data_IF_579626841185
#
_entry.id   IF_579626841185
#
_cell.length_a   1.000
_cell.length_b   1.000
_cell.length_c   1.000
_cell.angle_alpha   90.00
_cell.angle_beta   90.00
_cell.angle_gamma   90.00
#
_symmetry.space_group_name_H-M   'P 1'
#
loop_
_entity.id
_entity.type
_entity.pdbx_description
1 polymer ?
#
# COMPACT_ATOMS: atom_id res chain seq x y z
N UNK A 1 -15.60 26.96 -0.86
CA UNK A 1 -15.37 26.02 -0.52
C UNK A 1 -13.83 25.72 0.30
N UNK A 2 -13.83 25.39 1.71
CA UNK A 2 -12.78 25.40 3.01
C UNK A 2 -11.35 24.26 1.97
N UNK A 3 -11.95 23.78 0.70
CA UNK A 3 -10.94 23.02 -0.38
C UNK A 3 -11.02 23.75 -1.48
N UNK A 4 -11.42 24.71 -1.88
CA UNK A 4 -10.92 25.77 -2.94
C UNK A 4 -9.85 26.04 -2.70
N UNK A 5 -8.44 26.30 -3.63
CA UNK A 5 -7.95 26.74 -3.73
C UNK A 5 -8.17 28.27 -3.96
N UNK A 6 -7.72 29.53 -3.26
CA UNK A 6 -8.09 30.75 -3.67
C UNK A 6 -7.23 31.15 -4.81
N UNK A 7 -8.29 31.99 -6.22
CA UNK A 7 -7.84 32.41 -7.27
C UNK A 7 -6.62 33.82 -6.90
N UNK A 8 -5.79 33.42 -7.97
CA UNK A 8 -4.90 34.33 -8.24
C UNK A 8 -4.32 34.68 -8.92
N UNK A 9 -3.76 35.65 -9.53
CA UNK A 9 -3.79 36.10 -10.84
C UNK A 9 -2.67 35.15 -11.42
N UNK A 10 -2.81 35.26 -12.86
CA UNK A 10 -1.40 34.43 -13.56
C UNK A 10 0.21 35.60 -13.03
N UNK A 11 0.73 34.52 -13.02
CA UNK A 11 2.65 34.89 -13.02
C UNK A 11 3.06 35.88 -13.96
N UNK A 12 3.68 36.73 -13.76
CA UNK A 12 3.98 37.70 -14.49
C UNK A 12 5.39 38.19 -14.33
N UNK A 13 6.26 37.30 -12.71
CA UNK A 13 7.37 37.95 -12.82
C UNK A 13 8.76 37.08 -13.20
N UNK A 14 9.27 37.22 -12.81
CA UNK A 14 10.69 36.04 -12.81
C UNK A 14 10.50 35.00 -11.94
N UNK A 15 10.45 33.62 -12.69
CA UNK A 15 10.56 32.21 -11.96
C UNK A 15 11.57 31.70 -11.49
N UNK A 16 12.78 32.72 -11.76
CA UNK A 16 14.58 32.19 -11.08
C UNK A 16 14.44 31.19 -12.70
N UNK A 17 13.96 30.75 -13.25
CA UNK A 17 14.43 29.81 -14.43
C UNK A 17 14.58 28.41 -13.76
N UNK A 18 15.38 27.81 -14.24
CA UNK A 18 15.86 26.35 -13.89
C UNK A 18 16.49 26.36 -11.97
N UNK A 19 15.38 26.50 -11.11
CA UNK A 19 15.64 26.51 -9.71
C UNK A 19 16.25 25.26 -9.28
N UNK A 20 16.23 23.93 -9.60
CA UNK A 20 16.53 22.85 -9.40
C UNK A 20 16.05 21.10 -9.87
N UNK A 21 17.01 20.60 -10.30
CA UNK A 21 17.09 19.23 -11.29
C UNK A 21 15.11 18.87 -11.70
N UNK A 22 14.87 18.66 -12.69
CA UNK A 22 14.08 18.77 -13.69
C UNK A 22 12.98 19.82 -12.95
N UNK A 23 12.98 21.03 -13.12
CA UNK A 23 12.13 22.61 -13.07
C UNK A 23 13.03 23.25 -14.02
N UNK A 24 12.51 24.05 -14.77
CA UNK A 24 13.01 24.80 -15.82
C UNK A 24 12.27 26.32 -15.54
N UNK A 25 12.35 27.05 -16.85
CA UNK A 25 11.59 28.23 -16.66
C UNK A 25 10.04 27.99 -16.83
N UNK A 26 10.20 27.29 -17.86
CA UNK A 26 8.39 26.48 -18.63
C UNK A 26 7.87 24.96 -18.12
N UNK A 27 8.74 24.34 -17.18
CA UNK A 27 8.16 23.30 -17.08
C UNK A 27 8.79 22.19 -16.04
N UNK A 28 7.67 21.41 -15.03
CA UNK A 28 8.08 20.65 -14.13
C UNK A 28 8.18 19.58 -14.76
N UNK A 29 8.85 18.57 -14.55
CA UNK A 29 9.02 17.18 -14.82
C UNK A 29 8.36 16.36 -13.93
N UNK A 30 7.61 15.44 -13.75
CA UNK A 30 7.16 14.24 -13.22
C UNK A 30 6.90 13.16 -13.79
N UNK A 31 7.86 12.18 -13.37
CA UNK A 31 8.03 10.76 -13.88
C UNK A 31 6.83 9.97 -13.19
N UNK A 32 5.73 9.43 -14.47
CA UNK A 32 5.27 8.50 -13.38
C UNK A 32 6.05 6.79 -14.14
N UNK A 33 5.53 6.55 -13.19
CA UNK A 33 5.52 4.99 -12.69
C UNK A 33 4.78 3.47 -13.11
N UNK A 34 4.85 2.89 -14.63
CA UNK A 34 4.18 1.77 -14.78
C UNK A 34 4.61 0.49 -14.28
N UNK A 35 3.97 -0.16 -13.29
CA UNK A 35 4.61 -1.45 -12.81
C UNK A 35 4.77 -2.63 -13.48
N UNK A 36 5.54 -3.17 -13.77
CA UNK A 36 5.92 -4.19 -14.83
C UNK A 36 4.68 -5.09 -14.74
N UNK A 37 4.60 -6.19 -15.31
CA UNK A 37 3.63 -7.08 -15.45
C UNK A 37 3.44 -8.34 -14.74
N UNK A 38 4.55 -8.80 -13.93
CA UNK A 38 4.86 -9.22 -12.76
C UNK A 38 4.70 -8.62 -11.49
N UNK A 39 4.68 -6.99 -11.68
CA UNK A 39 4.61 -6.38 -9.76
C UNK A 39 2.94 -6.81 -10.13
N UNK A 40 2.89 -6.80 -8.37
CA UNK A 40 1.63 -6.88 -8.09
C UNK A 40 0.13 -5.93 -8.68
N UNK A 41 0.51 -4.65 -8.67
CA UNK A 41 -0.32 -3.60 -9.46
C UNK A 41 -0.56 -4.42 -11.15
N UNK A 42 0.79 -5.09 -11.46
CA UNK A 42 0.51 -5.65 -13.00
C UNK A 42 -0.38 -6.89 -12.69
N UNK A 43 -0.20 -7.64 -12.27
CA UNK A 43 -1.07 -8.76 -11.98
C UNK A 43 -2.89 -8.48 -11.04
N UNK A 44 -3.07 -7.78 -10.80
CA UNK A 44 -4.43 -6.95 -10.52
C UNK A 44 -4.55 -6.25 -11.29
N UNK A 45 -4.18 -6.01 -12.63
CA UNK A 45 -4.47 -5.66 -13.60
C UNK A 45 -4.94 -6.95 -15.05
N UNK A 46 -4.17 -7.54 -14.85
CA UNK A 46 -4.05 -8.53 -15.44
C UNK A 46 -5.40 -9.71 -15.44
N UNK A 47 -5.58 -9.42 -13.69
CA UNK A 47 -6.88 -9.75 -13.55
C UNK A 47 -8.42 -8.87 -13.18
N UNK A 48 -8.38 -7.82 -14.08
CA UNK A 48 -9.17 -6.73 -14.14
C UNK A 48 -9.60 -6.44 -12.76
N UNK A 49 -9.16 -5.90 -11.64
CA UNK A 49 -9.23 -5.51 -10.47
C UNK A 49 -8.72 -3.97 -10.50
N UNK A 50 -7.51 -3.73 -11.19
CA UNK A 50 -7.33 -2.00 -11.37
C UNK A 50 -7.52 -2.16 -12.72
N UNK A 51 -7.51 -0.91 -13.27
CA UNK A 51 -7.49 -0.48 -14.52
C UNK A 51 -6.00 -0.59 -15.44
N UNK A 52 -6.28 -0.86 -16.70
CA UNK A 52 -4.77 -0.84 -17.33
C UNK A 52 -3.75 0.47 -17.42
N UNK A 53 -2.77 0.21 -17.67
CA UNK A 53 -1.84 1.32 -17.10
C UNK A 53 -1.99 2.20 -18.56
N UNK A 54 -2.27 1.89 -19.66
CA UNK A 54 -2.72 2.87 -20.91
C UNK A 54 -4.11 3.75 -20.21
N UNK A 55 -4.94 3.32 -19.85
CA UNK A 55 -6.55 3.97 -18.95
C UNK A 55 -5.64 5.06 -18.03
N UNK A 56 -4.84 4.42 -16.79
CA UNK A 56 -4.07 5.45 -15.60
C UNK A 56 -3.48 6.44 -16.50
N UNK A 57 -2.09 6.41 -17.49
CA UNK A 57 -1.98 7.16 -18.22
C UNK A 57 -2.81 8.65 -18.61
N UNK A 58 -3.78 8.06 -19.55
CA UNK A 58 -4.52 8.82 -20.00
C UNK A 58 -5.43 9.96 -19.04
N UNK A 59 -6.04 9.11 -18.08
CA UNK A 59 -6.68 9.98 -17.12
C UNK A 59 -5.54 11.33 -16.39
N UNK A 60 -3.99 10.46 -15.94
CA UNK A 60 -3.33 11.52 -14.97
C UNK A 60 -2.52 12.28 -16.42
N UNK A 61 -2.44 12.32 -17.12
CA UNK A 61 -2.45 13.33 -18.00
C UNK A 61 -3.37 14.68 -18.39
N UNK A 62 -5.35 13.87 -18.62
CA UNK A 62 -5.85 14.79 -18.68
C UNK A 62 -6.25 15.93 -17.02
N UNK A 63 -5.65 14.90 -16.29
CA UNK A 63 -5.88 15.27 -15.08
C UNK A 63 -4.71 16.82 -14.73
N UNK A 64 -3.71 16.58 -15.30
CA UNK A 64 -2.43 17.44 -15.63
C UNK A 64 -2.87 18.45 -16.44
N UNK A 65 -3.60 17.92 -17.49
CA UNK A 65 -4.38 19.36 -18.57
C UNK A 65 -5.01 20.10 -17.26
N UNK A 66 -5.95 19.49 -17.07
CA UNK A 66 -6.99 20.08 -16.06
C UNK A 66 -6.49 21.44 -14.83
N UNK A 67 -5.38 21.14 -14.54
CA UNK A 67 -4.26 21.35 -13.17
C UNK A 67 -3.39 22.97 -13.51
N UNK A 68 -2.63 22.34 -14.84
CA UNK A 68 -2.41 23.16 -15.86
C UNK A 68 -2.89 24.28 -16.38
N UNK A 69 -4.74 24.00 -16.53
CA UNK A 69 -5.57 24.85 -16.82
C UNK A 69 -6.23 26.05 -15.67
N UNK A 70 -5.95 25.55 -14.67
CA UNK A 70 -6.99 26.04 -13.22
C UNK A 70 -5.76 26.62 -11.84
N UNK A 71 -4.51 25.91 -12.19
CA UNK A 71 -3.92 26.61 -11.07
C UNK A 71 -2.45 27.16 -11.60
N UNK A 72 -2.07 27.64 -10.58
CA UNK A 72 -0.64 28.77 -10.95
C UNK A 72 0.48 28.10 -10.93
N UNK A 73 1.54 27.64 -11.59
CA UNK A 73 2.73 27.49 -11.11
C UNK A 73 3.46 28.18 -11.33
N UNK A 74 4.10 29.52 -10.93
CA UNK A 74 4.73 30.32 -11.28
C UNK A 74 5.16 30.37 -12.61
N UNK A 75 3.84 30.49 -13.88
CA UNK A 75 4.68 30.12 -14.77
C UNK A 75 4.74 28.97 -15.85
N UNK A 76 5.02 28.12 -14.88
CA UNK A 76 5.41 26.78 -15.33
C UNK A 76 4.42 25.44 -15.28
N UNK A 77 4.39 24.55 -16.17
CA UNK A 77 3.67 23.52 -16.51
C UNK A 77 3.87 22.06 -16.26
N UNK A 78 3.37 21.78 -15.38
CA UNK A 78 3.59 20.22 -14.69
C UNK A 78 3.45 19.49 -16.11
N UNK A 79 4.83 18.61 -16.25
CA UNK A 79 4.65 17.53 -17.62
C UNK A 79 4.75 16.52 -17.11
N UNK A 80 3.94 15.15 -17.39
CA UNK A 80 4.13 13.85 -17.16
C UNK A 80 4.97 12.98 -18.34
N UNK A 81 6.11 12.29 -17.90
CA UNK A 81 6.56 11.33 -18.71
C UNK A 81 6.54 10.11 -17.91
N UNK A 82 5.66 9.15 -18.45
CA UNK A 82 5.33 7.89 -18.41
C UNK A 82 6.46 6.60 -18.86
N UNK A 83 6.71 6.28 -17.48
CA UNK A 83 7.54 4.73 -18.22
C UNK A 83 7.74 3.71 -17.46
N UNK A 84 7.84 2.31 -18.43
CA UNK A 84 7.71 1.57 -17.47
C UNK A 84 9.10 1.14 -16.54
N UNK A 85 8.63 0.63 -15.50
CA UNK A 85 9.56 0.07 -14.63
C UNK A 85 9.96 -1.42 -15.20
N UNK A 86 10.77 -1.57 -14.70
CA UNK A 86 11.53 -3.08 -14.68
C UNK A 86 11.21 -4.23 -13.43
N UNK A 87 11.03 -5.48 -14.28
CA UNK A 87 11.51 -6.66 -13.02
C UNK A 87 9.86 -6.62 -12.61
N UNK A 88 10.04 -7.49 -11.69
CA UNK A 88 8.69 -8.07 -10.64
C UNK A 88 8.48 -7.14 -9.54
N UNK A 89 9.02 -6.11 -9.38
CA UNK A 89 8.75 -5.13 -8.25
C UNK A 89 9.18 -5.55 -6.81
N UNK A 90 9.59 -7.13 -6.87
CA UNK A 90 10.62 -7.45 -5.55
C UNK A 90 12.25 -7.03 -5.78
N UNK A 91 12.66 -6.68 -6.59
CA UNK A 91 13.98 -6.99 -6.77
C UNK A 91 15.12 -5.62 -6.70
N UNK A 92 15.68 -5.49 -5.39
CA UNK A 92 16.50 -3.69 -4.99
C UNK A 92 17.01 -3.66 -5.83
N UNK A 93 17.92 -4.54 -7.01
CA UNK A 93 18.48 -3.68 -7.77
C UNK A 93 18.08 -3.02 -9.05
N UNK A 94 17.14 -3.73 -9.24
CA UNK A 94 16.24 -3.43 -10.55
C UNK A 94 15.48 -1.64 -10.22
N UNK A 95 14.96 -1.41 -9.09
CA UNK A 95 14.29 -0.62 -8.64
C UNK A 95 15.08 0.61 -8.42
N UNK A 96 16.40 0.35 -7.44
CA UNK A 96 17.32 1.22 -8.06
C UNK A 96 17.59 1.91 -9.21
N UNK A 97 17.89 0.80 -10.29
CA UNK A 97 18.04 1.04 -11.36
C UNK A 97 17.32 1.90 -12.66
N UNK A 98 15.99 1.89 -11.98
CA UNK A 98 14.72 2.46 -12.20
C UNK A 98 14.65 4.00 -11.38
N UNK A 99 14.89 3.78 -10.00
CA UNK A 99 15.42 5.36 -9.60
C UNK A 99 16.71 6.18 -10.25
N UNK A 100 17.22 5.81 -10.98
CA UNK A 100 18.67 6.24 -11.46
C UNK A 100 18.02 6.95 -13.13
N UNK A 101 17.47 5.93 -14.14
CA UNK A 101 16.42 6.82 -14.74
C UNK A 101 15.42 7.59 -14.69
N UNK A 102 14.73 7.55 -13.89
CA UNK A 102 14.29 8.65 -13.49
C UNK A 102 14.76 9.90 -13.38
N UNK A 103 15.63 9.53 -12.35
CA UNK A 103 16.25 11.40 -12.16
C UNK A 103 17.05 11.40 -13.50
N UNK A 104 18.10 11.02 -13.86
CA UNK A 104 19.14 10.98 -15.18
C UNK A 104 18.53 11.26 -16.49
N UNK A 105 18.01 9.79 -16.57
CA UNK A 105 17.72 9.94 -18.60
C UNK A 105 16.36 10.66 -18.39
N UNK A 106 15.23 10.87 -17.82
CA UNK A 106 14.04 11.73 -17.88
C UNK A 106 14.26 13.07 -16.62
N UNK A 107 15.28 13.07 -16.28
CA UNK A 107 15.25 14.51 -15.23
C UNK A 107 14.16 14.86 -14.55
N UNK A 108 13.55 14.16 -14.00
CA UNK A 108 12.43 14.39 -13.56
C UNK A 108 12.99 14.78 -11.79
N UNK A 109 11.60 16.11 -11.45
CA UNK A 109 11.95 16.81 -10.57
C UNK A 109 10.93 15.61 -9.20
N UNK A 110 10.30 14.90 -9.94
CA UNK A 110 9.61 13.81 -9.13
C UNK A 110 8.67 12.72 -9.91
N UNK A 111 8.93 11.80 -9.35
CA UNK A 111 8.21 10.69 -9.71
C UNK A 111 6.62 9.79 -8.82
N UNK A 112 6.19 9.90 -9.37
CA UNK A 112 4.48 9.09 -8.83
C UNK A 112 4.37 7.60 -9.12
N UNK A 113 4.05 7.29 -8.19
CA UNK A 113 4.20 5.65 -8.24
C UNK A 113 5.30 5.02 -8.60
N UNK A 114 5.32 3.42 -8.07
CA UNK A 114 6.96 2.87 -7.79
C UNK A 114 6.60 1.49 -7.82
N UNK A 115 7.60 0.85 -7.47
CA UNK A 115 7.71 -0.93 -7.37
C UNK A 115 7.01 -1.05 -6.23
N UNK A 116 6.32 -2.14 -5.93
CA UNK A 116 4.76 -1.99 -5.22
C UNK A 116 5.52 -3.32 -3.84
N UNK A 117 6.73 -3.78 -4.20
CA UNK A 117 7.53 -4.45 -2.63
C UNK A 117 8.88 -4.34 -2.65
N UNK A 118 9.41 -3.62 -3.27
CA UNK A 118 11.11 -3.36 -3.03
C UNK A 118 10.85 -1.36 -2.61
N UNK A 119 10.87 -1.07 -1.38
CA UNK A 119 11.46 0.27 -1.04
C UNK A 119 12.50 0.89 -1.36
N UNK A 120 13.76 0.16 -2.36
CA UNK A 120 14.74 0.94 -3.18
C UNK A 120 14.78 1.36 -4.04
N UNK A 121 13.53 1.54 -4.39
CA UNK A 121 12.97 2.82 -5.23
C UNK A 121 13.25 4.43 -4.65
N UNK A 122 12.40 4.42 -3.70
CA UNK A 122 12.07 5.54 -2.48
C UNK A 122 13.48 6.27 -1.71
N UNK A 123 14.12 5.11 -1.60
CA UNK A 123 15.56 5.48 -1.12
C UNK A 123 16.55 6.26 -1.99
N UNK A 124 16.56 5.66 -3.23
CA UNK A 124 17.51 6.02 -4.65
C UNK A 124 17.23 7.17 -4.97
N UNK A 125 15.44 7.97 -5.45
CA UNK A 125 15.35 8.94 -5.71
C UNK A 125 15.42 9.70 -4.23
N UNK A 126 15.50 9.34 -3.33
CA UNK A 126 15.69 10.76 -2.22
C UNK A 126 17.19 11.23 -1.69
N UNK A 127 18.45 9.93 -2.21
CA UNK A 127 19.41 9.83 -2.28
C UNK A 127 19.36 10.82 -3.30
N UNK A 128 18.83 11.47 -4.55
CA UNK A 128 19.38 12.07 -5.64
C UNK A 128 18.37 13.43 -5.47
N UNK A 129 17.76 13.48 -4.49
CA UNK A 129 16.99 14.49 -4.60
C UNK A 129 15.55 14.67 -5.31
N UNK A 130 14.60 13.59 -6.12
CA UNK A 130 14.24 13.63 -6.50
C UNK A 130 12.99 13.33 -5.76
N UNK A 131 11.56 13.93 -5.45
CA UNK A 131 10.66 13.59 -4.81
C UNK A 131 9.95 12.45 -5.11
N UNK A 132 9.33 11.51 -4.22
CA UNK A 132 8.98 10.17 -4.48
C UNK A 132 6.79 10.86 -3.47
N UNK A 133 6.33 10.58 -4.79
CA UNK A 133 4.87 11.00 -4.19
C UNK A 133 4.45 9.28 -4.84
N UNK A 134 3.48 8.76 -3.46
CA UNK A 134 2.85 7.32 -3.61
C UNK A 134 3.92 6.21 -4.31
N UNK A 135 4.75 6.57 -3.91
CA UNK A 135 6.13 5.38 -4.61
C UNK A 135 5.89 3.86 -4.09
N UNK A 136 5.57 3.82 -2.67
CA UNK A 136 5.52 2.64 -1.95
C UNK A 136 4.10 2.51 -1.38
N UNK A 137 3.18 1.41 -1.21
CA UNK A 137 1.99 1.52 -0.18
C UNK A 137 2.67 0.92 0.69
N UNK A 138 3.67 0.13 1.07
CA UNK A 138 4.29 -0.86 1.79
C UNK A 138 5.41 -0.25 3.05
N UNK A 139 5.58 1.28 2.53
CA UNK A 139 6.71 1.74 3.33
C UNK A 139 5.77 2.59 4.64
N UNK A 140 6.47 1.83 5.81
CA UNK A 140 6.59 2.08 7.10
C UNK A 140 6.89 3.89 6.99
N UNK A 141 5.81 4.17 8.53
CA UNK A 141 6.45 5.72 8.73
C UNK A 141 7.54 5.67 9.31
N UNK A 142 8.51 5.35 9.41
CA UNK A 142 9.93 5.17 10.03
C UNK A 142 10.70 5.94 8.87
N UNK A 143 10.64 5.02 7.97
CA UNK A 143 10.91 5.39 6.37
C UNK A 143 10.56 6.53 5.87
N UNK A 144 9.26 7.07 6.18
CA UNK A 144 8.96 8.70 5.35
C UNK A 144 9.60 9.61 6.19
N UNK A 145 10.05 8.98 7.45
CA UNK A 145 10.43 10.16 8.63
C UNK A 145 12.15 10.36 8.04
N UNK A 146 12.70 9.29 7.72
CA UNK A 146 14.37 8.95 7.22
C UNK A 146 14.56 9.83 5.43
N UNK A 147 13.46 9.45 5.23
CA UNK A 147 13.52 10.45 3.46
C UNK A 147 13.09 11.76 3.76
N UNK A 148 12.60 11.94 4.67
CA UNK A 148 11.89 13.55 4.16
C UNK A 148 12.87 14.42 3.97
N UNK A 149 13.01 15.75 2.92
CA UNK A 149 11.16 15.56 2.77
C UNK A 149 11.02 14.93 1.17
N UNK A 150 11.61 13.97 1.11
CA UNK A 150 11.53 13.24 -0.45
C UNK A 150 10.47 12.19 -0.51
N UNK A 151 10.23 11.88 0.61
CA UNK A 151 9.17 10.97 0.10
C UNK A 151 8.18 11.33 1.37
N UNK A 152 6.90 10.93 0.46
CA UNK A 152 5.19 11.48 0.21
C UNK A 152 4.06 10.09 0.56
N UNK A 153 3.39 9.73 1.38
CA UNK A 153 2.39 8.35 1.58
C UNK A 153 0.89 9.65 0.70
N UNK A 154 0.50 8.88 -0.08
CA UNK A 154 -1.16 9.44 -0.38
C UNK A 154 -2.51 8.88 0.34
N UNK A 155 -1.94 7.74 0.99
CA UNK A 155 -2.68 6.18 1.62
C UNK A 155 -2.48 6.32 2.96
N UNK A 156 -2.73 5.76 3.89
CA UNK A 156 -2.20 5.05 5.20
C UNK A 156 -1.52 4.35 5.29
N UNK A 157 0.00 4.36 5.94
CA UNK A 157 0.78 3.53 5.73
C UNK A 157 0.49 2.59 6.68
N UNK A 158 1.42 0.97 6.51
CA UNK A 158 1.14 0.06 7.41
C UNK A 158 0.95 0.15 8.81
N UNK A 159 1.50 1.47 9.39
CA UNK A 159 1.28 1.81 10.75
C UNK A 159 0.12 2.65 11.53
N UNK A 160 -0.27 2.96 10.41
CA UNK A 160 -1.61 3.98 10.69
C UNK A 160 -2.88 2.59 10.51
N UNK A 161 -2.66 2.02 9.56
CA UNK A 161 -3.77 1.31 9.37
C UNK A 161 -3.84 0.07 10.63
N UNK A 162 -2.58 -0.18 10.59
CA UNK A 162 -2.25 -1.48 12.46
C UNK A 162 -3.06 -0.34 13.45
N UNK A 163 -2.94 0.62 13.63
CA UNK A 163 -2.90 1.32 14.36
C UNK A 163 -4.85 1.46 14.93
N UNK A 164 -5.35 1.69 13.19
CA UNK A 164 -6.50 1.67 13.16
C UNK A 164 -7.10 0.37 13.25
N UNK A 165 -6.81 -0.72 13.46
CA UNK A 165 -7.31 -2.13 13.32
C UNK A 165 -7.28 -2.33 15.20
N UNK A 166 -5.95 -1.66 15.65
CA UNK A 166 -5.76 -1.85 17.31
C UNK A 166 -7.39 -1.07 17.92
N UNK A 167 -7.25 -0.33 17.45
CA UNK A 167 -8.24 0.93 18.17
C UNK A 167 -10.05 0.58 18.01
N UNK A 168 -10.23 0.47 16.70
CA UNK A 168 -11.09 -0.71 16.44
C UNK A 168 -11.47 -2.30 17.53
N UNK A 169 -10.24 -3.12 17.19
CA UNK A 169 -10.47 -3.84 18.27
C UNK A 169 -10.90 -3.60 19.43
N UNK A 170 -10.11 -2.87 19.90
CA UNK A 170 -10.14 -2.71 21.42
C UNK A 170 -11.75 -2.05 21.59
N UNK A 171 -12.37 -1.30 21.22
CA UNK A 171 -13.27 -0.88 21.53
C UNK A 171 -14.79 -1.82 20.65
N UNK A 172 -14.38 -2.35 20.19
CA UNK A 172 -15.72 -3.32 19.43
C UNK A 172 -15.29 -5.14 19.18
N UNK A 173 -14.39 -5.69 19.72
CA UNK A 173 -14.08 -7.03 19.75
C UNK A 173 -13.51 -7.32 21.10
N UNK A 174 -12.40 -6.56 21.81
CA UNK A 174 -12.07 -7.58 22.57
C UNK A 174 -13.25 -7.66 23.67
N UNK A 175 -12.93 -8.83 24.54
CA UNK A 175 -13.94 -9.33 25.66
C UNK A 175 -15.52 -9.71 25.25
N UNK A 176 -15.78 -9.14 23.82
CA UNK A 176 -17.35 -9.17 23.28
C UNK A 176 -17.61 -10.82 22.72
N UNK A 177 -18.33 -11.06 22.56
CA UNK A 177 -18.67 -12.62 22.32
C UNK A 177 -18.84 -12.11 20.43
N UNK A 178 -18.46 -13.46 20.02
CA UNK A 178 -17.94 -13.97 18.41
C UNK A 178 -18.89 -14.12 17.55
N UNK A 179 -20.25 -12.44 17.77
CA UNK A 179 -21.50 -13.05 16.89
C UNK A 179 -22.07 -13.28 15.46
N UNK A 180 -20.76 -12.38 15.00
CA UNK A 180 -20.60 -13.12 13.76
C UNK A 180 -19.69 -14.28 13.25
N UNK A 181 -19.68 -15.01 13.71
CA UNK A 181 -19.24 -16.10 13.56
C UNK A 181 -20.40 -16.94 12.51
N UNK A 182 -19.53 -17.74 12.01
CA UNK A 182 -20.11 -18.75 11.12
C UNK A 182 -20.75 -19.62 11.37
N UNK A 183 -19.72 -20.31 12.57
CA UNK A 183 -20.03 -21.47 13.17
C UNK A 183 -20.96 -20.83 15.09
N UNK A 184 -22.13 -21.47 15.07
CA UNK A 184 -22.86 -20.91 16.14
C UNK A 184 -22.56 -21.31 17.56
N UNK A 185 -20.82 -22.31 17.64
CA UNK A 185 -20.37 -22.83 19.27
C UNK A 185 -19.45 -21.66 18.97
N UNK A 186 -19.19 -21.17 17.97
CA UNK A 186 -18.23 -19.09 18.29
C UNK A 186 -18.97 -18.15 18.64
N UNK A 187 -20.44 -18.13 18.33
CA UNK A 187 -21.27 -17.12 18.49
C UNK A 187 -20.92 -17.05 19.97
N UNK A 188 -21.43 -17.92 21.13
CA UNK A 188 -21.71 -17.62 21.98
C UNK A 188 -20.11 -17.79 22.72
N UNK A 189 -18.97 -17.77 22.36
CA UNK A 189 -17.69 -17.69 23.22
C UNK A 189 -17.35 -16.22 22.96
N UNK A 190 -16.59 -15.69 24.01
CA UNK A 190 -15.79 -15.04 24.15
C UNK A 190 -14.64 -14.70 22.80
N UNK A 191 -14.57 -13.73 21.86
CA UNK A 191 -13.08 -13.48 21.02
C UNK A 191 -12.22 -14.35 21.40
N UNK A 192 -11.99 -14.93 20.54
CA UNK A 192 -9.96 -15.44 20.85
C UNK A 192 -9.97 -14.80 19.65
N UNK A 193 -8.62 -14.23 19.44
CA UNK A 193 -8.47 -13.26 18.43
C UNK A 193 -7.24 -13.88 17.55
N UNK A 194 -7.00 -14.22 16.20
CA UNK A 194 -5.56 -14.22 15.17
C UNK A 194 -5.70 -13.32 14.35
N UNK A 195 -4.48 -12.95 14.15
CA UNK A 195 -3.84 -11.99 12.84
C UNK A 195 -3.34 -12.52 11.96
N UNK A 196 -4.04 -12.65 10.81
CA UNK A 196 -2.84 -12.56 9.57
C UNK A 196 -2.72 -11.52 8.96
N UNK A 197 -1.37 -11.77 8.64
CA UNK A 197 -0.68 -10.14 7.67
C UNK A 197 0.10 -11.09 6.85
N UNK A 198 0.19 -9.73 5.84
CA UNK A 198 1.03 -10.08 4.64
C UNK A 198 2.82 -9.46 4.93
N UNK A 199 3.75 -10.19 4.51
CA UNK A 199 5.25 -9.88 5.16
C UNK A 199 5.67 -10.24 3.61
N UNK A 200 6.73 -9.71 3.52
CA UNK A 200 7.81 -9.32 2.23
C UNK A 200 9.14 -10.32 3.02
N UNK A 201 10.12 -10.59 2.11
CA UNK A 201 11.62 -10.58 1.60
C UNK A 201 12.11 -9.51 1.03
N UNK A 202 13.09 -9.50 2.38
CA UNK A 202 13.13 -9.34 3.89
C UNK A 202 12.07 -8.88 4.14
N UNK A 203 11.63 -9.68 5.70
CA UNK A 203 10.65 -9.16 6.19
C UNK A 203 11.06 -7.34 6.55
N UNK A 204 9.78 -6.72 6.69
CA UNK A 204 9.28 -5.63 6.65
C UNK A 204 8.54 -5.00 7.69
N UNK A 205 7.66 -5.88 8.15
CA UNK A 205 6.70 -5.83 8.81
C UNK A 205 6.75 -6.87 10.50
N UNK A 206 8.23 -6.94 10.67
CA UNK A 206 8.52 -7.94 11.88
C UNK A 206 8.51 -6.81 13.03
N UNK A 207 8.97 -5.57 13.00
CA UNK A 207 9.01 -4.85 13.85
C UNK A 207 7.35 -4.18 14.19
N UNK A 208 6.83 -3.90 12.72
CA UNK A 208 5.29 -3.49 13.05
C UNK A 208 4.49 -4.32 13.67
N UNK A 209 4.72 -5.67 13.64
CA UNK A 209 4.17 -6.93 14.06
C UNK A 209 3.94 -7.09 15.57
N UNK A 210 5.40 -6.54 16.42
CA UNK A 210 6.29 -6.81 17.16
C UNK A 210 5.55 -5.27 18.14
N UNK A 211 5.52 -4.01 17.37
CA UNK A 211 4.68 -3.36 18.45
C UNK A 211 3.14 -3.44 18.23
N UNK A 212 3.02 -3.77 17.28
CA UNK A 212 1.37 -4.34 17.66
C UNK A 212 0.49 -5.01 18.63
N UNK A 213 2.09 -6.10 18.81
CA UNK A 213 1.43 -7.08 20.26
C UNK A 213 1.62 -6.54 21.27
N UNK A 214 3.33 -5.42 21.66
CA UNK A 214 3.23 -5.23 22.91
C UNK A 214 2.04 -3.65 22.83
N UNK A 215 1.63 -3.33 22.34
CA UNK A 215 0.32 -2.00 21.99
C UNK A 215 -0.81 -2.92 22.45
N UNK A 216 -1.25 -4.15 22.39
CA UNK A 216 -2.23 -4.72 22.50
C UNK A 216 -2.03 -5.45 24.11
N UNK A 217 -0.82 -5.98 24.45
CA UNK A 217 -0.72 -6.39 25.92
C UNK A 217 -1.11 -4.99 26.80
N UNK A 218 -0.65 -3.81 26.53
CA UNK A 218 -0.33 -2.97 27.10
C UNK A 218 -2.11 -1.98 27.41
N UNK A 219 -3.14 -2.36 26.55
CA UNK A 219 -4.25 -2.30 26.47
C UNK A 219 -5.03 -3.65 27.37
N UNK A 220 -4.72 -4.35 27.75
CA UNK A 220 -4.91 -5.65 28.43
C UNK A 220 -5.93 -6.63 27.43
N UNK A 221 -5.75 -6.33 26.15
CA UNK A 221 -6.10 -7.12 25.13
C UNK A 221 -5.01 -8.40 24.33
N UNK A 222 -4.97 -9.17 23.84
CA UNK A 222 -4.01 -10.03 23.50
C UNK A 222 -4.37 -10.48 22.56
N UNK A 223 -3.81 -10.74 21.18
CA UNK A 223 -3.65 -11.82 20.34
C UNK A 223 -3.37 -13.22 20.24
N UNK A 224 -4.10 -13.99 20.20
CA UNK A 224 -3.97 -14.90 20.72
C UNK A 224 -3.00 -15.97 19.56
N UNK A 225 -3.19 -16.02 18.46
CA UNK A 225 -2.07 -16.05 17.24
C UNK A 225 -2.28 -15.15 16.55
N UNK A 226 -0.60 -15.21 15.91
CA UNK A 226 -0.29 -13.98 14.99
C UNK A 226 0.32 -14.94 13.89
N UNK A 227 0.26 -14.52 12.47
CA UNK A 227 0.63 -15.71 11.17
C UNK A 227 1.07 -14.49 10.40
N UNK A 228 1.94 -14.09 9.93
CA UNK A 228 2.71 -13.78 8.77
C UNK A 228 2.48 -15.00 7.56
N UNK A 229 2.55 -14.05 6.21
CA UNK A 229 2.67 -14.89 4.89
C UNK A 229 3.36 -14.32 4.27
N UNK A 230 3.64 -14.56 3.19
CA UNK A 230 4.54 -14.34 1.77
C UNK A 230 3.69 -14.50 0.51
N UNK A 231 3.80 -13.40 -0.02
CA UNK A 231 3.35 -13.31 -1.52
C UNK A 231 3.85 -14.35 -2.43
N UNK A 232 3.64 -15.65 -2.83
CA UNK A 232 3.96 -16.68 -3.51
C UNK A 232 3.29 -17.09 -3.85
N UNK A 233 2.77 -17.27 -5.29
CA UNK A 233 2.18 -17.57 -6.36
C UNK A 233 1.75 -19.06 -6.29
N UNK A 234 2.81 -19.94 -5.82
CA UNK A 234 3.14 -20.75 -6.17
C UNK A 234 2.97 -21.95 -4.83
N UNK A 235 3.27 -21.43 -3.96
CA UNK A 235 2.63 -21.58 -2.27
C UNK A 235 1.39 -21.24 -1.77
N UNK A 236 0.78 -20.85 -2.60
CA UNK A 236 -0.42 -19.94 -2.16
C UNK A 236 -1.43 -20.83 -1.46
N UNK A 237 -1.56 -22.16 -2.23
CA UNK A 237 -2.75 -22.64 -1.83
C UNK A 237 -2.15 -23.34 -0.33
N UNK A 238 -1.40 -23.75 -0.27
CA UNK A 238 -0.46 -24.85 0.77
C UNK A 238 -0.40 -23.73 1.99
N UNK A 239 0.16 -22.31 1.85
CA UNK A 239 0.05 -21.42 3.10
C UNK A 239 -1.09 -21.45 3.53
N UNK A 240 -2.22 -21.34 3.00
CA UNK A 240 -3.89 -20.83 3.23
C UNK A 240 -4.16 -22.11 3.94
N UNK A 241 -3.90 -23.67 3.58
CA UNK A 241 -4.08 -24.65 3.90
C UNK A 241 -3.64 -24.71 5.56
N UNK A 242 -2.15 -24.21 5.64
CA UNK A 242 -1.12 -23.99 7.32
C UNK A 242 -1.93 -23.48 8.12
N UNK A 243 -2.33 -22.03 7.26
CA UNK A 243 -2.63 -21.22 8.65
C UNK A 243 -4.26 -21.25 9.03
N UNK A 244 -5.30 -21.69 8.19
CA UNK A 244 -6.59 -21.98 8.70
C UNK A 244 -6.34 -23.38 9.39
N UNK A 245 -5.32 -24.25 9.47
CA UNK A 245 -4.94 -25.49 10.27
C UNK A 245 -5.05 -25.32 11.48
N UNK A 246 -3.63 -23.99 11.41
CA UNK A 246 -2.89 -23.23 12.82
C UNK A 246 -4.16 -23.37 13.44
N UNK A 247 -5.21 -21.87 13.01
CA UNK A 247 -6.41 -20.86 13.28
C UNK A 247 -7.19 -21.90 13.87
N UNK A 248 -7.84 -23.04 13.18
CA UNK A 248 -8.45 -23.41 13.66
C UNK A 248 -8.13 -24.43 15.26
N UNK A 249 -6.71 -25.08 15.12
CA UNK A 249 -6.45 -26.14 16.10
C UNK A 249 -6.21 -25.00 17.63
N UNK A 250 -5.93 -23.89 17.40
CA UNK A 250 -5.69 -22.65 18.32
C UNK A 250 -7.52 -21.99 18.86
N UNK A 251 -8.03 -22.74 18.13
CA UNK A 251 -9.56 -22.37 18.47
C UNK A 251 -9.76 -21.07 18.00
N UNK A 252 -9.27 -20.23 17.53
CA UNK A 252 -9.78 -18.87 17.26
C UNK A 252 -11.11 -18.91 16.47
N UNK A 253 -11.87 -17.65 17.40
CA UNK A 253 -13.26 -17.66 16.81
C UNK A 253 -13.42 -15.97 15.46
N UNK A 254 -12.35 -15.29 15.58
CA UNK A 254 -12.05 -14.13 15.22
C UNK A 254 -10.39 -13.89 14.30
N UNK A 255 -10.89 -14.07 13.12
CA UNK A 255 -9.39 -14.29 12.30
C UNK A 255 -9.43 -12.34 11.84
N UNK A 256 -8.56 -11.14 12.12
CA UNK A 256 -8.03 -10.30 11.69
C UNK A 256 -6.83 -10.35 10.23
N UNK A 257 -7.90 -10.39 9.34
CA UNK A 257 -6.92 -10.16 8.28
C UNK A 257 -6.27 -8.60 7.45
N UNK A 258 -5.17 -8.54 7.64
CA UNK A 258 -4.34 -7.42 7.54
C UNK A 258 -3.48 -7.72 6.06
N UNK A 259 -3.78 -7.86 4.77
CA UNK A 259 -3.12 -8.41 3.73
C UNK A 259 -3.54 -8.58 2.14
N UNK A 260 -2.81 -8.71 1.36
CA UNK A 260 -3.16 -8.68 0.01
C UNK A 260 -4.68 -9.30 -0.52
N UNK A 261 -5.14 -8.39 -1.43
CA UNK A 261 -6.46 -8.98 -1.93
C UNK A 261 -6.88 -10.29 -2.41
N UNK A 262 -5.56 -10.84 -2.83
CA UNK A 262 -5.33 -12.35 -3.32
C UNK A 262 -5.94 -13.03 -2.12
N UNK A 263 -4.79 -13.03 -1.63
CA UNK A 263 -5.15 -13.98 0.30
C UNK A 263 -6.11 -14.51 0.31
N UNK A 264 -6.96 -13.06 0.58
CA UNK A 264 -8.22 -13.46 1.40
C UNK A 264 -9.55 -14.71 1.13
N UNK A 265 -9.43 -14.68 -0.48
CA UNK A 265 -10.20 -15.56 -1.27
C UNK A 265 -9.44 -16.86 -0.73
N UNK A 266 -8.30 -17.27 -0.78
CA UNK A 266 -7.77 -18.76 -0.42
C UNK A 266 -7.78 -19.38 0.89
N UNK A 267 -7.66 -18.37 2.13
CA UNK A 267 -8.16 -18.43 3.38
C UNK A 267 -9.63 -18.53 3.46
N UNK A 268 -9.94 -17.74 2.91
CA UNK A 268 -11.84 -18.57 2.87
C UNK A 268 -12.24 -19.29 2.63
N UNK A 269 -11.55 -19.94 1.35
CA UNK A 269 -11.94 -21.35 0.51
C UNK A 269 -11.32 -22.61 1.74
N UNK A 270 -10.25 -22.34 2.00
CA UNK A 270 -9.45 -22.98 2.76
C UNK A 270 -10.33 -23.37 3.93
N UNK A 271 -10.53 -22.25 4.89
CA UNK A 271 -11.40 -22.15 5.74
C UNK A 271 -12.75 -23.28 5.54
N UNK A 272 -13.27 -22.91 4.92
CA UNK A 272 -14.57 -23.57 4.39
C UNK A 272 -14.14 -25.12 3.64
N UNK A 273 -13.71 -25.72 3.38
CA UNK A 273 -12.86 -26.66 3.11
C UNK A 273 -12.38 -27.90 4.42
N UNK A 274 -11.97 -26.67 5.46
CA UNK A 274 -11.99 -27.32 7.00
C UNK A 274 -13.46 -27.24 7.88
N UNK A 275 -13.87 -26.91 7.28
CA UNK A 275 -15.15 -27.11 7.98
C UNK A 275 -14.52 -25.89 9.69
N UNK A 276 -14.62 -24.80 8.92
CA UNK A 276 -14.13 -23.76 10.19
C UNK A 276 -14.69 -22.73 9.72
N UNK A 277 -15.57 -21.85 10.30
CA UNK A 277 -16.26 -20.62 9.80
C UNK A 277 -16.17 -19.62 11.34
N UNK A 278 -15.05 -18.88 11.13
CA UNK A 278 -15.22 -18.18 12.14
C UNK A 278 -15.34 -16.58 11.44
N UNK A 279 -15.33 -15.72 12.50
CA UNK A 279 -15.71 -14.49 12.13
C UNK A 279 -14.38 -13.52 11.51
N UNK A 280 -14.55 -12.60 10.64
CA UNK A 280 -13.50 -12.73 9.58
C UNK A 280 -13.85 -10.77 10.05
N UNK A 281 -12.53 -10.36 10.36
CA UNK A 281 -12.19 -8.62 10.61
C UNK A 281 -11.67 -8.28 9.52
N UNK A 282 -11.70 -7.70 7.93
CA UNK A 282 -10.68 -7.31 6.82
C UNK A 282 -10.92 -5.91 7.09
N UNK A 283 -9.33 -5.71 7.60
CA UNK A 283 -8.79 -4.18 7.10
C UNK A 283 -8.59 -3.11 6.27
N UNK A 284 -9.68 -3.62 4.98
CA UNK A 284 -9.56 -2.61 4.06
C UNK A 284 -8.39 -2.26 3.71
N UNK A 285 -7.27 -2.63 3.35
CA UNK A 285 -6.04 -2.76 2.76
C UNK A 285 -6.24 -2.88 1.58
N UNK A 286 -5.57 -2.19 0.55
CA UNK A 286 -5.34 -2.50 -0.92
C UNK A 286 -6.42 -3.00 -1.98
N UNK A 287 -7.29 -2.38 -2.15
CA UNK A 287 -8.42 -3.69 -3.00
C UNK A 287 -9.45 -4.84 -2.38
N UNK A 288 -8.95 -4.91 -0.75
CA UNK A 288 -9.86 -5.75 -0.07
C UNK A 288 -11.13 -5.77 0.47
N UNK A 289 -11.93 -4.54 -0.02
CA UNK A 289 -13.11 -3.76 -0.28
C UNK A 289 -13.90 -4.43 -1.66
N UNK A 290 -13.47 -4.76 -2.85
CA UNK A 290 -13.77 -4.59 -4.05
C UNK A 290 -14.32 -6.19 -3.87
N UNK A 291 -15.86 -5.83 -4.89
CA UNK A 291 -16.33 -7.39 -5.62
C UNK A 291 -15.52 -8.53 -6.25
N UNK A 292 -14.53 -7.75 -6.76
CA UNK A 292 -13.33 -8.65 -7.56
C UNK A 292 -12.99 -9.72 -6.36
N UNK A 293 -12.75 -9.62 -4.91
CA UNK A 293 -12.19 -10.37 -3.87
C UNK A 293 -12.78 -11.06 -3.08
N UNK A 294 -14.04 -10.42 -2.88
CA UNK A 294 -14.91 -10.79 -1.70
C UNK A 294 -16.17 -11.54 -2.25
#
# INVERSE_FOLDING_TARGET
>A
SVYAVPCVPAFDGDNGGATTDGVTAEEIVVAYYIPGPQDLLGLAESLGVFDSAALRTTLLEELVAMANANYETYGRRVVIKAFQGTGDGKNPAQARADARRVAEDLGAFASIGGPTQSLAYQEELARRGVLCLACSPSAPDSLYQELAPYTWAVLASPDQILQGVLDFGVANLFGQPAVHAGDPAFQARTRTIGVVHYDQDPPIYDDLTARMTERYEAMGAEADVIISYLLDTNTTAQQAQGIIGRLKEEQITTVVFAGDPFRLMDLVNAAGRQNYAPEWVITGTVFTDTTAVG
#
